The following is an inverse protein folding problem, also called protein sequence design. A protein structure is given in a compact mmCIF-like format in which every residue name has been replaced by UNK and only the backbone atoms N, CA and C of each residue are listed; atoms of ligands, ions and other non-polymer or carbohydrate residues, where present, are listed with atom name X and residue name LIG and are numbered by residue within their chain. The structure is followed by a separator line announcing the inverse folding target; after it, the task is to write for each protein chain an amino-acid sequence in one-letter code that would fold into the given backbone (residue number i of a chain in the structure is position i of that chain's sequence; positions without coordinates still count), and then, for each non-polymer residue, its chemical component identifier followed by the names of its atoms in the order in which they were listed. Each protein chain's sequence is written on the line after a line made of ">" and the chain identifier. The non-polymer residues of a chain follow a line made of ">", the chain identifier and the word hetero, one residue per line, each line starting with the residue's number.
data_IF_828601305390
#
_entry.id   IF_828601305390
#
_cell.length_a   1.000
_cell.length_b   1.000
_cell.length_c   1.000
_cell.angle_alpha   90.00
_cell.angle_beta   90.00
_cell.angle_gamma   90.00
#
_symmetry.space_group_name_H-M   'P 1'
#
loop_
_entity.id
_entity.type
_entity.pdbx_description
1 polymer ?
#
# COMPACT_ATOMS: atom_id res chain seq x y z
N UNK A 1 -3.99 4.77 3.74
CA UNK A 1 -4.64 4.38 2.94
C UNK A 1 -4.22 4.54 1.58
N UNK A 2 -4.27 3.67 0.41
CA UNK A 2 -3.99 3.71 -0.37
C UNK A 2 -4.98 3.77 -1.83
N UNK A 3 -5.29 5.30 -2.37
CA UNK A 3 -5.87 5.43 -3.05
C UNK A 3 -5.59 5.28 -5.02
N UNK A 4 -6.44 4.37 -5.80
CA UNK A 4 -5.93 4.52 -7.36
C UNK A 4 -7.17 4.99 -7.71
N UNK A 5 -5.96 6.11 -8.72
CA UNK A 5 -7.05 6.93 -10.09
C UNK A 5 -7.35 5.93 -11.17
N UNK A 6 -8.27 6.74 -11.83
CA UNK A 6 -8.16 6.25 -13.54
C UNK A 6 -7.40 6.86 -13.71
N UNK A 7 -6.53 6.62 -14.86
CA UNK A 7 -5.66 7.04 -15.70
C UNK A 7 -6.27 8.27 -16.58
N UNK A 8 -7.38 8.39 -16.97
CA UNK A 8 -8.48 9.10 -18.23
C UNK A 8 -9.10 10.03 -17.39
N UNK A 9 -9.46 10.01 -16.07
CA UNK A 9 -10.36 10.51 -14.91
C UNK A 9 -9.77 10.52 -13.49
N UNK A 10 -9.55 11.83 -13.02
CA UNK A 10 -9.03 11.96 -11.95
C UNK A 10 -10.14 11.33 -10.82
N UNK A 11 -11.22 10.83 -11.16
CA UNK A 11 -12.09 9.41 -10.63
C UNK A 11 -11.47 8.57 -9.88
N UNK A 12 -12.54 7.87 -8.70
CA UNK A 12 -11.66 7.10 -7.70
C UNK A 12 -11.69 5.75 -8.43
N UNK A 13 -10.76 5.11 -8.77
CA UNK A 13 -10.44 3.81 -9.41
C UNK A 13 -11.09 2.72 -8.11
N UNK A 14 -10.10 2.41 -6.82
CA UNK A 14 -9.74 1.46 -6.34
C UNK A 14 -9.50 2.05 -4.74
N UNK A 15 -10.08 2.06 -3.97
CA UNK A 15 -9.12 2.32 -2.47
C UNK A 15 -9.24 1.04 -1.45
N UNK A 16 -7.69 0.84 -0.72
CA UNK A 16 -7.53 0.09 -0.09
C UNK A 16 -7.48 0.98 1.77
N UNK A 17 -8.29 0.60 2.84
CA UNK A 17 -7.79 1.27 4.11
C UNK A 17 -7.58 -0.01 4.75
N UNK A 18 -6.30 0.36 5.65
CA UNK A 18 -5.86 -0.87 6.45
C UNK A 18 -6.33 -0.65 7.79
N UNK A 19 -6.32 -1.50 8.50
CA UNK A 19 -6.62 -1.35 9.75
C UNK A 19 -5.69 -2.13 10.85
N UNK A 20 -5.13 -1.04 11.32
CA UNK A 20 -3.91 -1.34 12.68
C UNK A 20 -2.67 -2.37 11.38
N UNK A 21 -2.10 -1.11 10.79
CA UNK A 21 -0.74 -1.28 10.01
C UNK A 21 0.10 -0.92 10.61
N UNK A 22 1.48 -1.69 10.36
CA UNK A 22 3.05 -1.67 10.84
C UNK A 22 3.79 -1.85 9.64
N UNK A 23 4.78 -0.79 9.86
CA UNK A 23 5.74 -1.04 8.59
C UNK A 23 6.85 -2.27 8.98
N UNK A 24 7.06 -3.41 8.50
CA UNK A 24 7.76 -4.66 8.97
C UNK A 24 9.25 -4.48 7.71
N UNK A 25 9.29 -3.94 7.12
CA UNK A 25 10.80 -3.33 5.89
C UNK A 25 10.53 -1.85 5.50
N UNK A 26 11.64 -1.53 5.42
CA UNK A 26 11.97 -0.06 4.82
C UNK A 26 13.53 -0.10 3.97
N UNK A 27 13.31 0.25 2.73
CA UNK A 27 14.64 -0.06 1.90
C UNK A 27 14.58 1.31 0.95
N UNK A 28 15.42 1.72 0.97
CA UNK A 28 15.84 3.06 -0.32
C UNK A 28 16.75 2.33 -1.51
N UNK A 29 16.07 2.25 -2.28
CA UNK A 29 17.36 2.11 -3.77
C UNK A 29 17.57 3.19 -4.38
N UNK A 30 18.87 3.62 -4.78
CA UNK A 30 19.21 4.52 -5.56
C UNK A 30 19.91 3.96 -6.66
N UNK A 31 19.77 4.57 -8.32
CA UNK A 31 20.62 3.73 -8.66
C UNK A 31 20.53 5.14 -9.92
N UNK A 32 21.88 5.35 -10.19
CA UNK A 32 21.97 6.82 -10.36
C UNK A 32 22.01 7.02 -12.15
N UNK A 33 21.84 6.03 -12.90
CA UNK A 33 21.56 5.63 -14.26
C UNK A 33 20.09 5.68 -14.51
N UNK A 34 19.56 5.31 -13.29
CA UNK A 34 17.43 5.09 -13.54
C UNK A 34 16.92 6.44 -14.04
N UNK A 35 15.77 6.09 -14.58
CA UNK A 35 14.70 7.32 -14.81
C UNK A 35 14.51 7.68 -13.68
N UNK A 36 14.58 6.97 -12.64
CA UNK A 36 13.25 6.91 -11.15
C UNK A 36 14.36 6.90 -10.19
N UNK A 37 15.69 7.50 -9.74
CA UNK A 37 17.15 7.78 -9.30
C UNK A 37 17.12 7.28 -7.91
N UNK A 38 15.95 7.54 -7.66
CA UNK A 38 15.78 7.32 -5.95
C UNK A 38 14.17 6.75 -5.72
N UNK A 39 14.07 5.38 -5.00
CA UNK A 39 12.78 4.89 -5.08
C UNK A 39 12.74 4.29 -3.22
N UNK A 40 11.69 4.57 -2.66
CA UNK A 40 11.23 3.79 -1.72
C UNK A 40 10.36 2.92 -1.44
N UNK A 41 11.15 1.46 -0.99
CA UNK A 41 10.37 0.17 -0.76
C UNK A 41 9.54 0.20 0.34
N UNK A 42 9.04 0.00 0.99
CA UNK A 42 7.60 -0.20 2.03
C UNK A 42 7.34 -1.32 1.90
N UNK A 43 7.37 -2.44 3.49
CA UNK A 43 6.21 -3.57 3.22
C UNK A 43 5.98 -3.40 4.73
N UNK A 44 4.44 -3.61 4.54
CA UNK A 44 3.43 -3.59 5.43
C UNK A 44 2.75 -4.70 5.92
N UNK A 45 2.59 -4.99 7.07
CA UNK A 45 1.70 -5.99 7.68
C UNK A 45 0.42 -5.31 8.29
N UNK A 46 -0.99 -5.39 8.24
CA UNK A 46 -1.66 -5.07 8.76
C UNK A 46 -3.03 -6.33 9.56
N UNK A 47 -3.17 -5.72 9.93
CA UNK A 47 -4.71 -6.97 11.08
C UNK A 47 -5.83 -7.20 9.92
N UNK A 48 -5.86 -5.91 9.38
CA UNK A 48 -7.40 -6.33 8.60
C UNK A 48 -7.08 -5.29 7.37
N UNK A 49 -7.84 -5.57 6.38
CA UNK A 49 -7.76 -3.72 5.66
C UNK A 49 -9.01 -4.36 4.94
N UNK A 50 -10.03 -3.48 4.32
CA UNK A 50 -11.07 -3.23 3.59
C UNK A 50 -10.35 -2.86 2.11
N UNK A 51 -11.27 -3.58 1.07
CA UNK A 51 -11.04 -2.95 -0.42
C UNK A 51 -12.41 -2.63 -1.01
N UNK A 52 -12.33 -1.63 -1.53
CA UNK A 52 -14.27 -1.54 -1.94
C UNK A 52 -15.20 -1.71 -1.33
N UNK A 53 -15.34 -1.87 -0.20
CA UNK A 53 -16.10 -2.30 0.76
C UNK A 53 -15.94 -3.63 1.22
N UNK A 54 -15.35 -4.65 0.68
CA UNK A 54 -15.02 -6.02 1.16
C UNK A 54 -13.58 -5.90 2.69
N UNK A 55 -14.44 -6.32 3.46
CA UNK A 55 -13.43 -6.46 4.48
C UNK A 55 -12.68 -7.67 4.51
N UNK A 56 -11.34 -7.98 4.98
CA UNK A 56 -10.29 -8.79 4.77
C UNK A 56 -9.52 -8.81 6.31
N UNK A 57 -10.18 -9.69 7.25
CA UNK A 57 -9.35 -9.45 8.49
C UNK A 57 -8.78 -10.84 8.92
N UNK A 58 -7.64 -10.91 9.49
CA UNK A 58 -6.43 -11.92 10.08
C UNK A 58 -6.76 -11.89 11.26
N UNK A 59 -7.47 -13.16 11.87
CA UNK A 59 -7.61 -13.11 13.02
C UNK A 59 -6.44 -14.07 13.81
N UNK A 60 -5.10 -13.55 14.43
CA UNK A 60 -4.12 -13.97 14.77
C UNK A 60 -4.66 -14.60 16.05
N UNK A 61 -4.64 -16.26 16.41
CA UNK A 61 -4.82 -16.54 17.15
C UNK A 61 -3.79 -17.36 18.14
N UNK A 62 -3.65 -16.25 19.05
CA UNK A 62 -2.55 -16.55 20.43
C UNK A 62 -2.54 -18.39 20.58
#
# INVERSE_FOLDING_TARGET
>A
KIIFYRRDAMSKLQEVLFKKAFCIKYKEHFDAQGTEPLQIEIRLIAQGFDVGGVAHNKMWRG
#
